data_IF_643324806331
#
_entry.id   IF_643324806331
#
_cell.length_a   1.000
_cell.length_b   1.000
_cell.length_c   1.000
_cell.angle_alpha   90.00
_cell.angle_beta   90.00
_cell.angle_gamma   90.00
#
_symmetry.space_group_name_H-M   'P 1'
#
loop_
_entity.id
_entity.type
_entity.pdbx_description
1 polymer ?
#
# COMPACT_ATOMS: atom_id res chain seq x y z
N UNK A 1 9.29 14.92 16.70
CA UNK A 1 8.54 14.22 15.50
C UNK A 1 8.86 13.36 14.24
N UNK A 2 10.07 13.68 13.85
CA UNK A 2 10.98 12.72 12.80
C UNK A 2 10.91 10.57 13.35
N UNK A 3 10.69 10.52 14.51
CA UNK A 3 10.52 9.18 15.10
C UNK A 3 8.83 8.98 14.75
N UNK A 4 7.97 9.96 14.94
CA UNK A 4 6.66 9.35 14.75
C UNK A 4 6.17 9.56 13.57
N UNK A 5 7.01 10.13 12.75
CA UNK A 5 6.70 9.92 11.37
C UNK A 5 7.17 8.10 10.54
N UNK A 6 8.27 8.14 11.17
CA UNK A 6 8.95 6.60 10.93
C UNK A 6 7.54 5.59 11.35
N UNK A 7 7.13 5.99 12.05
CA UNK A 7 6.48 4.76 12.86
C UNK A 7 4.87 4.72 12.21
N UNK A 8 4.37 6.13 11.76
CA UNK A 8 3.62 6.53 10.96
C UNK A 8 3.70 5.48 9.71
N UNK A 9 4.76 6.11 9.10
CA UNK A 9 4.99 5.44 7.45
C UNK A 9 4.84 4.14 7.51
N UNK A 10 5.71 3.68 8.44
CA UNK A 10 5.60 1.66 8.40
C UNK A 10 4.32 1.52 8.73
N UNK A 11 3.41 2.08 9.41
CA UNK A 11 1.97 1.56 9.68
C UNK A 11 0.98 1.50 8.85
N UNK A 12 1.39 2.44 7.70
CA UNK A 12 0.33 2.83 6.64
C UNK A 12 1.22 2.19 5.23
N UNK A 13 2.36 1.88 5.29
CA UNK A 13 3.18 0.97 4.66
C UNK A 13 2.54 -0.16 4.81
N UNK A 14 2.49 -0.66 6.05
CA UNK A 14 2.11 -2.13 6.29
C UNK A 14 0.25 -2.45 5.74
N UNK A 15 -0.17 -1.36 5.98
CA UNK A 15 -1.82 -1.66 5.50
C UNK A 15 -1.88 -1.48 4.13
N UNK A 16 -0.93 -1.07 3.43
CA UNK A 16 -1.18 -0.68 2.26
C UNK A 16 -0.43 -1.88 1.33
N UNK A 17 0.89 -3.02 1.97
CA UNK A 17 1.53 -4.15 1.74
C UNK A 17 0.88 -5.62 1.79
N UNK A 18 0.42 -5.29 3.02
CA UNK A 18 -0.20 -6.50 3.46
C UNK A 18 -1.69 -6.90 2.82
N UNK A 19 -2.08 -6.32 2.25
CA UNK A 19 -3.38 -6.83 0.92
C UNK A 19 -2.76 -7.34 -0.31
N UNK A 20 -1.49 -6.45 -0.75
CA UNK A 20 -0.96 -7.08 -1.96
C UNK A 20 0.11 -8.34 -1.56
N UNK A 21 0.74 -8.81 -0.62
CA UNK A 21 1.28 -10.02 -0.59
C UNK A 21 0.22 -10.67 0.26
N UNK A 22 -0.89 -10.55 0.43
CA UNK A 22 -1.64 -11.94 0.70
C UNK A 22 -2.23 -12.12 -0.52
N UNK A 23 -2.20 -11.39 -1.19
CA UNK A 23 -2.94 -12.41 -2.69
C UNK A 23 -2.06 -13.47 -3.60
N UNK A 24 -1.01 -13.05 -2.87
CA UNK A 24 0.26 -14.32 -3.13
C UNK A 24 0.27 -15.42 -2.42
N UNK A 25 -0.90 -15.49 -1.10
CA UNK A 25 -0.32 -16.06 0.02
C UNK A 25 -1.70 -17.18 0.29
N UNK A 26 -1.85 -18.53 0.50
CA UNK A 26 -2.76 -19.47 0.81
C UNK A 26 -4.01 -18.62 1.47
N UNK A 27 -3.59 -17.94 2.65
CA UNK A 27 -4.51 -17.19 3.28
C UNK A 27 -5.14 -15.93 2.80
N UNK A 28 -4.34 -15.21 1.51
CA UNK A 28 -5.07 -14.18 0.38
C UNK A 28 -6.62 -14.18 0.66
N UNK A 29 -7.13 -14.92 -0.02
CA UNK A 29 -8.73 -15.03 0.09
C UNK A 29 -8.54 -14.15 1.28
N UNK A 30 -9.40 -14.58 2.80
CA UNK A 30 -9.74 -13.59 3.19
C UNK A 30 -9.45 -12.23 3.38
N UNK A 31 -8.31 -11.97 3.27
CA UNK A 31 -7.77 -10.52 4.13
C UNK A 31 -7.98 -9.74 2.51
N UNK A 32 -7.81 -10.33 0.93
CA UNK A 32 -8.33 -9.66 -0.28
C UNK A 32 -9.83 -9.51 0.32
N UNK A 33 -10.38 -10.75 0.36
CA UNK A 33 -12.13 -10.49 0.61
C UNK A 33 -12.84 -9.06 1.59
N UNK A 34 -11.90 -9.44 2.69
CA UNK A 34 -11.81 -8.22 3.58
C UNK A 34 -11.88 -6.74 3.24
N UNK A 35 -11.23 -6.59 2.68
CA UNK A 35 -10.57 -5.29 2.11
C UNK A 35 -10.93 -4.91 0.52
N UNK A 36 -11.44 -5.89 -0.10
CA UNK A 36 -12.45 -5.47 -1.48
C UNK A 36 -14.10 -5.49 -0.90
N UNK A 37 -14.85 -5.83 0.02
CA UNK A 37 -15.49 -5.83 0.65
C UNK A 37 -15.85 -3.90 1.21
N UNK A 38 -14.66 -3.68 1.28
CA UNK A 38 -14.40 -2.17 2.08
C UNK A 38 -14.51 -1.40 1.07
N UNK A 39 -13.30 -1.24 0.14
CA UNK A 39 -13.06 -0.81 -1.14
C UNK A 39 -11.26 -1.16 -1.52
N UNK A 40 -11.07 -1.40 -2.82
CA UNK A 40 -9.75 -0.99 -3.03
C UNK A 40 -8.93 0.35 -2.94
N UNK A 41 -9.61 1.40 -2.94
CA UNK A 41 -9.26 2.39 -2.83
C UNK A 41 -8.48 2.83 -1.12
N UNK A 42 -9.01 1.93 -0.19
CA UNK A 42 -8.33 1.97 1.10
C UNK A 42 -6.66 1.68 1.15
N UNK A 43 -6.77 0.35 0.67
CA UNK A 43 -5.18 0.39 0.45
C UNK A 43 -3.98 1.02 -0.06
N UNK A 44 -4.53 1.70 -1.43
CA UNK A 44 -3.97 2.74 -2.24
C UNK A 44 -3.68 3.97 -1.29
N UNK A 45 -4.71 4.40 -0.77
CA UNK A 45 -4.75 5.73 0.04
C UNK A 45 -4.09 5.08 0.87
N UNK A 46 -3.36 4.72 2.06
CA UNK A 46 -2.50 4.25 2.83
C UNK A 46 -1.47 3.94 2.75
N UNK A 47 -0.89 3.92 1.29
CA UNK A 47 0.09 4.31 0.45
C UNK A 47 1.15 5.28 0.38
N UNK A 48 -0.57 6.12 -0.11
CA UNK A 48 -0.05 7.31 -0.50
C UNK A 48 0.16 8.30 1.42
N UNK A 49 -0.57 8.22 1.98
CA UNK A 49 -0.59 8.83 2.98
C UNK A 49 1.38 8.28 3.72
N UNK A 50 1.00 7.51 3.74
CA UNK A 50 1.92 6.24 3.94
C UNK A 50 4.03 6.99 3.36
N UNK A 51 3.33 7.44 2.19
CA UNK A 51 4.74 7.93 1.62
C UNK A 51 4.96 9.45 2.06
N UNK A 52 3.77 10.17 1.82
CA UNK A 52 3.43 11.41 2.19
C UNK A 52 4.22 11.75 3.79
N UNK A 53 4.20 10.80 4.70
CA UNK A 53 4.56 11.00 6.29
C UNK A 53 6.07 10.19 6.15
N UNK A 54 6.46 9.60 5.32
CA UNK A 54 7.82 8.18 5.35
C UNK A 54 8.47 9.94 4.70
N UNK A 55 8.23 10.45 3.80
CA UNK A 55 9.09 12.08 3.55
C UNK A 55 9.41 12.90 4.69
N UNK A 56 8.50 12.78 5.73
CA UNK A 56 9.00 13.90 6.82
C UNK A 56 9.83 12.63 8.03
N UNK A 57 9.93 11.73 7.69
CA UNK A 57 10.33 10.69 8.69
C UNK A 57 12.09 10.81 9.22
N UNK A 58 12.86 9.77 9.81
CA UNK A 58 13.65 10.07 10.24
C UNK A 58 15.18 9.96 9.19
N UNK A 59 16.04 10.64 9.11
CA UNK A 59 17.14 10.50 8.34
C UNK A 59 18.27 8.82 8.49
N UNK A 60 18.19 8.67 7.00
CA UNK A 60 18.97 7.36 6.79
C UNK A 60 18.09 6.25 6.24
N UNK A 61 18.31 5.29 6.12
CA UNK A 61 18.16 3.65 5.65
C UNK A 61 16.29 3.69 5.74
N UNK A 62 16.12 3.56 7.25
CA UNK A 62 14.43 3.14 7.03
C UNK A 62 13.72 4.44 6.27
N UNK A 63 14.15 6.14 5.91
CA UNK A 63 13.26 6.95 5.29
C UNK A 63 13.59 6.44 4.08
N UNK A 64 14.34 5.88 3.37
CA UNK A 64 14.60 5.19 2.12
C UNK A 64 14.03 4.29 1.49
N UNK A 65 14.25 3.12 2.86
CA UNK A 65 13.17 1.89 2.25
C UNK A 65 12.01 2.06 2.55
N UNK A 66 11.05 2.87 3.42
CA UNK A 66 10.00 3.18 3.49
C UNK A 66 9.36 3.94 2.14
N UNK A 67 9.76 5.02 1.65
CA UNK A 67 9.57 5.32 0.59
C UNK A 67 9.66 4.57 -0.62
N UNK A 68 11.03 4.19 -0.93
CA UNK A 68 10.60 3.46 -2.28
C UNK A 68 9.74 2.40 -1.86
N UNK A 69 9.42 2.00 -0.68
CA UNK A 69 8.00 0.65 -0.12
C UNK A 69 7.17 1.30 -0.89
N UNK A 70 6.60 2.19 -0.37
CA UNK A 70 5.54 3.15 -0.83
C UNK A 70 5.45 3.08 -1.30
N UNK A 71 6.21 4.02 -2.92
CA UNK A 71 6.09 3.95 -4.12
C UNK A 71 5.91 2.55 -4.81
N UNK A 72 6.81 1.72 -4.62
CA UNK A 72 6.43 0.44 -4.88
C UNK A 72 4.61 -0.19 -5.07
N UNK A 73 4.07 0.02 -3.90
CA UNK A 73 3.33 -0.34 -3.07
C UNK A 73 2.09 0.59 -3.66
N UNK A 74 2.37 1.63 -4.13
CA UNK A 74 1.49 2.95 -4.57
C UNK A 74 1.27 2.15 -5.76
N UNK A 75 2.42 1.97 -6.83
CA UNK A 75 2.60 1.91 -8.48
C UNK A 75 1.75 0.25 -8.63
N UNK A 76 1.94 -0.59 -7.78
CA UNK A 76 1.42 -2.17 -7.65
C UNK A 76 -0.48 -1.70 -7.94
N UNK A 77 -0.75 -1.14 -6.87
CA UNK A 77 -2.12 -0.50 -6.86
C UNK A 77 -2.53 -0.05 -7.92
N UNK A 78 -2.28 0.87 -8.33
CA UNK A 78 -2.29 2.35 -9.70
C UNK A 78 -2.77 0.48 -10.77
N UNK A 79 -1.74 -0.18 -11.06
CA UNK A 79 -1.97 -1.41 -12.04
C UNK A 79 -2.78 -2.50 -11.72
N UNK A 80 -3.49 -2.45 -10.75
CA UNK A 80 -4.51 -3.63 -9.97
C UNK A 80 -6.02 -2.89 -10.70
N UNK A 81 -5.75 -1.30 -10.16
CA UNK A 81 -6.50 -0.53 -10.54
C UNK A 81 -7.45 -0.56 -11.95
N UNK A 82 -6.10 -0.21 -12.41
CA UNK A 82 -6.00 -0.35 -14.14
C UNK A 82 -6.64 -1.29 -14.65
N UNK A 83 -6.19 -2.38 -14.09
CA UNK A 83 -6.77 -4.00 -14.59
C UNK A 83 -8.10 -4.48 -14.25
N UNK A 84 -8.50 -3.43 -12.86
CA UNK A 84 -10.04 -3.86 -12.36
C UNK A 84 -10.85 -3.15 -12.89
N UNK A 85 -10.55 -2.10 -13.58
CA UNK A 85 -11.48 -0.83 -13.98
C UNK A 85 -11.00 -1.74 -15.80
N UNK A 86 -10.22 -1.16 -16.29
CA UNK A 86 -10.08 -1.73 -17.92
C UNK A 86 -10.13 -3.23 -18.18
N UNK A 87 -9.59 -3.96 -17.68
CA UNK A 87 -9.35 -5.67 -17.95
C UNK A 87 -10.65 -6.55 -18.10
N UNK A 88 -11.85 -6.16 -17.38
CA UNK A 88 -13.03 -6.42 -18.09
C UNK A 88 -13.48 -5.68 -19.21
N UNK A 89 -12.82 -4.72 -19.76
CA UNK A 89 -14.16 -4.00 -20.45
C UNK A 89 -14.01 -4.48 -21.98
N UNK A 90 -13.97 -6.06 -22.17
CA UNK A 90 -14.13 -6.73 -23.19
C UNK A 90 -15.43 -7.15 -23.11
N UNK A 91 -16.52 -7.34 -24.09
CA UNK A 91 -18.22 -6.66 -24.29
C UNK A 91 -18.43 -8.37 -24.19
#
# INVERSE_FOLDING_TARGET
MQKSSTKFGSLFFLLSVIPLVSLMSSWGAIIVEFFNRVTIFIPLACGIIGLVVSLFGDRGWPKIVLVLGNILCIGAWILLLFVAIYGFLAP
#
